data_IF_898558990422
#
_entry.id   IF_898558990422
#
_cell.length_a   1.000
_cell.length_b   1.000
_cell.length_c   1.000
_cell.angle_alpha   90.00
_cell.angle_beta   90.00
_cell.angle_gamma   90.00
#
_symmetry.space_group_name_H-M   'P 1'
#
loop_
_entity.id
_entity.type
_entity.pdbx_description
1 polymer ?
#
# COMPACT_ATOMS: atom_id res chain seq x y z
N UNK A 1 8.21 -16.44 0.68
CA UNK A 1 7.75 -16.50 -1.28
C UNK A 1 9.20 -16.73 -2.51
N UNK A 2 9.23 -17.52 -3.22
CA UNK A 2 10.58 -17.99 -3.76
C UNK A 2 9.77 -17.64 -5.58
N UNK A 3 10.17 -16.76 -6.52
CA UNK A 3 10.18 -16.81 -7.88
C UNK A 3 10.96 -17.35 -8.77
N UNK A 4 11.14 -18.32 -9.20
CA UNK A 4 12.10 -19.01 -10.15
C UNK A 4 13.44 -19.23 -9.54
N UNK A 5 12.93 -20.02 -8.32
CA UNK A 5 14.24 -20.32 -7.17
C UNK A 5 14.81 -19.26 -6.33
N UNK A 6 14.22 -17.41 -6.65
CA UNK A 6 14.67 -16.39 -6.28
C UNK A 6 13.91 -16.02 -4.56
N UNK A 7 14.04 -15.28 -3.77
CA UNK A 7 13.28 -14.57 -2.68
C UNK A 7 13.08 -13.67 -3.19
N UNK A 8 11.90 -13.52 -3.22
CA UNK A 8 10.83 -12.19 -3.75
C UNK A 8 10.82 -11.14 -2.67
N UNK A 9 11.78 -9.91 -3.20
CA UNK A 9 11.93 -9.00 -2.12
C UNK A 9 10.79 -8.42 -2.09
N UNK A 10 9.81 -7.83 -3.58
CA UNK A 10 8.59 -6.64 -4.27
C UNK A 10 8.01 -7.33 -5.37
N UNK A 11 7.10 -7.36 -5.42
CA UNK A 11 6.31 -7.17 -6.81
C UNK A 11 5.65 -5.91 -6.84
N UNK A 12 5.92 -5.33 -7.90
CA UNK A 12 5.21 -4.16 -8.39
C UNK A 12 3.85 -4.57 -9.07
N UNK A 13 2.62 -5.22 -8.84
CA UNK A 13 1.68 -5.56 -10.08
C UNK A 13 1.53 -4.07 -10.68
N UNK A 14 0.42 -4.27 -11.55
CA UNK A 14 0.31 -2.91 -12.87
C UNK A 14 -0.51 -3.75 -13.75
N UNK A 15 -1.89 -2.71 -14.41
CA UNK A 15 -3.21 -3.30 -14.77
C UNK A 15 -2.93 -2.63 -15.88
N UNK A 16 -3.72 -3.41 -16.89
CA UNK A 16 -3.41 -2.86 -18.22
C UNK A 16 -5.05 -2.96 -18.36
N UNK A 17 -5.90 -1.78 -19.07
CA UNK A 17 -7.15 -1.59 -19.00
C UNK A 17 -7.12 -0.17 -19.70
N UNK A 18 -8.69 0.97 -19.76
CA UNK A 18 -8.89 2.25 -19.94
C UNK A 18 -7.93 3.03 -19.10
N UNK A 19 -7.92 4.29 -19.39
CA UNK A 19 -7.17 5.04 -18.60
C UNK A 19 -7.86 5.15 -17.30
N UNK A 20 -6.94 5.26 -16.42
CA UNK A 20 -7.22 5.53 -14.94
C UNK A 20 -6.67 6.51 -14.37
N UNK A 21 -7.31 7.37 -13.59
CA UNK A 21 -6.64 8.78 -13.33
C UNK A 21 -5.89 8.16 -12.26
N UNK A 22 -6.24 7.53 -11.16
CA UNK A 22 -5.15 6.65 -10.04
C UNK A 22 -5.60 5.67 -10.58
N UNK A 23 -4.47 4.49 -9.67
CA UNK A 23 -4.23 2.84 -9.45
C UNK A 23 -3.67 2.78 -8.16
N UNK A 24 -4.35 1.77 -7.47
CA UNK A 24 -3.77 1.87 -6.10
C UNK A 24 -3.28 0.53 -5.88
N UNK A 25 -2.17 -0.13 -5.65
CA UNK A 25 -1.77 -1.21 -5.33
C UNK A 25 -1.09 -1.77 -4.22
N UNK A 26 -1.82 -2.54 -3.37
CA UNK A 26 -1.39 -2.17 -2.12
C UNK A 26 -1.28 -3.76 -1.49
N UNK A 27 0.05 -4.32 -1.08
CA UNK A 27 0.52 -5.64 -1.02
C UNK A 27 1.18 -5.71 0.75
N UNK A 28 0.82 -6.85 1.45
CA UNK A 28 1.33 -7.61 2.42
C UNK A 28 2.42 -8.01 2.77
N UNK A 29 3.67 -7.73 3.17
CA UNK A 29 4.67 -8.47 2.74
C UNK A 29 4.95 -9.26 4.38
N UNK A 30 4.48 -9.27 5.34
CA UNK A 30 4.81 -9.82 6.36
C UNK A 30 4.12 -8.39 7.46
N UNK A 31 5.69 -8.25 7.41
CA UNK A 31 6.51 -7.45 8.11
C UNK A 31 5.87 -6.06 7.95
N UNK A 32 6.00 -5.74 6.77
CA UNK A 32 5.69 -4.82 6.24
C UNK A 32 4.81 -4.60 4.82
N UNK A 33 4.06 -3.18 4.82
CA UNK A 33 3.23 -3.49 3.96
C UNK A 33 4.06 -2.23 2.52
N UNK A 34 3.69 -2.44 0.84
CA UNK A 34 4.04 -1.64 0.22
C UNK A 34 2.71 -1.49 -0.73
N UNK A 35 2.68 0.19 -1.21
CA UNK A 35 1.67 1.04 -1.60
C UNK A 35 2.50 1.09 -2.68
N UNK A 36 1.85 0.89 -4.34
CA UNK A 36 2.37 1.47 -5.23
C UNK A 36 1.08 1.94 -6.59
N UNK A 37 1.77 3.28 -6.65
CA UNK A 37 0.67 4.42 -7.33
C UNK A 37 1.19 4.15 -8.34
N UNK A 38 0.61 4.29 -9.35
CA UNK A 38 0.11 4.54 -10.66
C UNK A 38 -0.63 6.00 -10.83
N UNK A 39 -0.73 7.31 -11.19
CA UNK A 39 -1.19 8.23 -11.46
C UNK A 39 -1.19 9.51 -12.59
N UNK A 40 -2.31 9.51 -12.65
CA UNK A 40 -2.46 10.77 -14.33
C UNK A 40 -1.50 12.12 -13.52
N UNK A 41 -0.30 12.47 -13.89
CA UNK A 41 0.51 13.44 -13.73
C UNK A 41 -0.41 15.28 -13.70
N UNK A 42 -1.82 14.87 -14.81
CA UNK A 42 -2.41 16.14 -14.85
C UNK A 42 -3.39 16.34 -14.09
N UNK A 43 -4.18 15.48 -13.52
CA UNK A 43 -4.23 15.18 -12.07
C UNK A 43 -3.91 15.34 -10.74
N UNK A 44 -3.14 14.47 -10.65
CA UNK A 44 -2.42 14.87 -9.04
C UNK A 44 -0.85 15.50 -9.50
N UNK A 45 -0.56 16.26 -9.82
CA UNK A 45 0.97 17.42 -9.81
C UNK A 45 1.92 16.73 -8.63
N UNK A 46 1.09 16.54 -7.71
CA UNK A 46 2.18 16.39 -6.59
C UNK A 46 1.80 14.39 -6.01
N UNK A 47 2.21 13.62 -6.19
CA UNK A 47 1.80 12.20 -6.02
C UNK A 47 2.21 11.51 -4.65
N UNK A 48 3.61 12.57 -4.38
CA UNK A 48 3.96 12.17 -2.98
C UNK A 48 3.14 12.45 -2.03
N UNK A 49 2.40 13.04 -2.05
CA UNK A 49 1.61 14.25 -0.67
C UNK A 49 0.53 13.08 -0.77
N UNK A 50 -0.24 12.41 -1.63
CA UNK A 50 -1.10 11.09 -1.42
C UNK A 50 -0.16 9.86 -1.35
N UNK A 51 1.23 9.57 -1.22
CA UNK A 51 1.48 8.65 -0.29
C UNK A 51 1.96 8.54 0.83
N UNK A 52 1.64 9.95 1.33
CA UNK A 52 2.16 10.64 2.89
C UNK A 52 1.18 10.36 3.04
N UNK A 53 -0.62 10.55 2.90
CA UNK A 53 -1.34 10.25 3.11
C UNK A 53 -2.21 9.08 3.36
N UNK A 54 -1.48 7.88 2.44
CA UNK A 54 -1.76 6.39 2.67
C UNK A 54 -0.99 6.00 3.74
N UNK A 55 0.07 6.09 4.12
CA UNK A 55 1.14 5.90 4.98
C UNK A 55 0.66 6.33 6.28
N UNK A 56 0.18 7.68 6.24
CA UNK A 56 -0.56 8.36 7.18
C UNK A 56 -1.91 7.72 7.97
N UNK A 57 -2.63 7.25 6.82
CA UNK A 57 -4.21 6.76 7.52
C UNK A 57 -3.65 5.23 7.53
N UNK A 58 -2.64 4.52 7.08
CA UNK A 58 -2.50 3.37 7.12
C UNK A 58 -1.66 2.90 8.77
N UNK A 59 -0.73 3.93 9.51
CA UNK A 59 -0.32 4.19 10.57
C UNK A 59 -1.71 4.42 11.33
N UNK A 60 -2.21 5.15 11.25
CA UNK A 60 -3.73 5.18 12.14
C UNK A 60 -4.28 3.86 12.27
N UNK A 61 -5.03 3.50 11.33
CA UNK A 61 -5.52 2.32 10.88
C UNK A 61 -4.57 1.00 11.73
N UNK A 62 -3.79 0.63 11.92
CA UNK A 62 -2.91 0.16 12.74
C UNK A 62 -3.07 0.18 14.20
N UNK A 63 -2.80 1.24 14.55
CA UNK A 63 -2.29 1.98 16.02
C UNK A 63 -4.03 1.36 16.58
N UNK A 64 -4.93 1.98 15.87
CA UNK A 64 -6.79 1.70 16.10
C UNK A 64 -6.47 -0.17 16.38
N UNK A 65 -6.17 -0.64 15.87
CA UNK A 65 -6.46 -2.38 15.68
C UNK A 65 -5.37 -3.08 16.56
N UNK A 66 -4.37 -2.31 17.09
CA UNK A 66 -3.30 -2.41 18.17
C UNK A 66 -3.87 -2.40 19.43
N UNK A 67 -4.74 -1.01 19.41
CA UNK A 67 -5.33 -0.74 20.94
C UNK A 67 -6.66 -1.76 21.20
N UNK A 68 -7.62 -1.85 20.14
CA UNK A 68 -8.56 -2.77 20.19
C UNK A 68 -8.50 -4.41 20.80
N UNK A 69 -7.08 -4.69 20.05
CA UNK A 69 -6.78 -5.94 20.77
C UNK A 69 -6.52 -5.92 22.06
N UNK A 70 -5.62 -4.98 22.57
CA UNK A 70 -5.17 -4.68 24.07
C UNK A 70 -6.93 -5.04 24.79
N UNK A 71 -8.24 -4.05 24.68
CA UNK A 71 -9.14 -4.43 25.14
C UNK A 71 -9.47 -5.29 25.35
N UNK A 72 -9.61 -6.59 23.94
CA UNK A 72 -10.43 -7.77 23.93
C UNK A 72 -9.70 -8.61 24.78
N UNK A 73 -8.63 -8.56 25.39
CA UNK A 73 -7.64 -9.32 26.22
C UNK A 73 -8.13 -9.84 27.50
N UNK A 74 -9.14 -9.25 27.86
CA UNK A 74 -9.94 -9.62 29.45
C UNK A 74 -10.66 -10.46 29.55
#
# INVERSE_FOLDING_TARGET
MALCGHPVAFMAPSIYGPPQALTVHYHNYGSDIKVVLAVDDAQFPDCHQLLDGFAEATRIIKNAAALKTLTTSI
#
